data_IF_080111215989
#
_entry.id   IF_080111215989
#
_cell.length_a   1.000
_cell.length_b   1.000
_cell.length_c   1.000
_cell.angle_alpha   90.00
_cell.angle_beta   90.00
_cell.angle_gamma   90.00
#
_symmetry.space_group_name_H-M   'P 1'
#
loop_
_entity.id
_entity.type
_entity.pdbx_description
1 polymer ?
#
# COMPACT_ATOMS: atom_id res chain seq x y z
N UNK A 1 40.27 5.03 37.96
CA UNK A 1 39.57 5.35 36.27
C UNK A 1 37.59 5.19 36.87
N UNK A 2 37.18 6.12 36.47
CA UNK A 2 35.79 6.34 36.87
C UNK A 2 34.92 5.43 35.56
N UNK A 3 34.49 4.35 35.47
CA UNK A 3 33.76 3.45 34.50
C UNK A 3 32.51 3.66 34.12
N UNK A 4 31.94 3.66 33.21
CA UNK A 4 30.37 4.02 32.41
C UNK A 4 29.45 3.05 33.83
N UNK A 5 29.86 2.36 34.23
CA UNK A 5 28.70 1.36 35.67
C UNK A 5 29.40 2.81 36.68
N UNK A 6 29.81 3.29 37.16
CA UNK A 6 30.06 4.03 37.96
C UNK A 6 29.14 5.37 38.17
N UNK A 7 28.20 5.89 36.82
CA UNK A 7 27.15 6.47 36.37
C UNK A 7 25.90 6.31 36.90
N UNK A 8 25.38 7.31 37.61
CA UNK A 8 23.70 7.11 38.28
C UNK A 8 22.95 6.47 37.08
N UNK A 9 21.87 6.18 37.44
CA UNK A 9 20.52 4.89 36.25
C UNK A 9 19.95 6.12 34.91
N UNK A 10 19.85 7.24 35.93
CA UNK A 10 19.07 8.96 34.65
C UNK A 10 20.19 9.12 33.89
N UNK A 11 21.60 8.56 34.13
CA UNK A 11 22.93 9.20 33.32
C UNK A 11 22.81 8.24 32.13
N UNK A 12 22.83 6.71 32.76
CA UNK A 12 22.62 5.67 31.70
C UNK A 12 21.56 5.25 30.84
N UNK A 13 20.09 5.84 32.01
CA UNK A 13 19.16 5.80 30.74
C UNK A 13 19.07 7.25 29.50
N UNK A 14 19.82 8.12 29.96
CA UNK A 14 19.84 9.00 28.83
C UNK A 14 20.54 8.66 27.88
N UNK A 15 22.13 8.06 27.95
CA UNK A 15 23.05 7.56 27.37
C UNK A 15 22.16 6.53 26.40
N UNK A 16 21.38 5.40 26.47
CA UNK A 16 21.15 4.04 26.01
C UNK A 16 19.55 5.47 25.26
N UNK A 17 19.11 5.84 25.44
CA UNK A 17 17.93 6.56 24.78
C UNK A 17 18.66 7.31 23.57
N UNK A 18 19.77 7.58 23.01
CA UNK A 18 20.77 7.82 22.35
C UNK A 18 20.98 7.24 21.14
N UNK A 19 21.18 5.59 21.72
CA UNK A 19 21.35 4.54 20.71
C UNK A 19 20.59 3.99 20.45
N UNK A 20 20.67 3.00 19.35
CA UNK A 20 19.40 2.81 18.33
C UNK A 20 18.83 1.03 18.79
N UNK A 21 17.70 0.32 18.66
CA UNK A 21 17.17 -0.69 19.41
C UNK A 21 17.77 -2.03 19.26
N UNK A 22 18.98 -2.21 18.06
CA UNK A 22 19.97 -3.25 18.26
C UNK A 22 21.03 -3.11 19.39
N UNK A 23 21.83 -1.74 19.31
CA UNK A 23 22.32 -1.38 20.60
C UNK A 23 22.45 -1.42 21.83
N UNK A 24 20.97 -0.88 22.16
CA UNK A 24 21.11 -1.26 23.52
C UNK A 24 20.60 -2.92 23.87
N UNK A 25 19.55 -3.59 22.71
CA UNK A 25 19.89 -4.73 23.05
C UNK A 25 21.12 -5.65 23.20
N UNK A 26 22.14 -5.30 22.68
CA UNK A 26 23.64 -5.78 22.64
C UNK A 26 23.79 -5.00 24.12
N UNK A 27 23.62 -3.95 25.17
CA UNK A 27 24.20 -3.63 26.01
C UNK A 27 23.56 -4.61 27.00
N UNK A 28 22.20 -4.98 26.89
CA UNK A 28 22.20 -5.62 27.95
C UNK A 28 23.25 -7.21 28.21
N UNK A 29 23.85 -7.33 27.23
CA UNK A 29 24.90 -8.32 27.64
C UNK A 29 26.29 -7.81 28.37
N UNK A 30 26.17 -6.77 28.55
CA UNK A 30 27.33 -6.18 28.81
C UNK A 30 27.62 -6.52 30.21
N UNK A 31 26.77 -5.67 31.23
CA UNK A 31 26.58 -6.06 32.80
C UNK A 31 25.23 -5.93 33.30
N UNK A 32 24.97 -6.22 34.60
CA UNK A 32 23.82 -5.82 35.05
C UNK A 32 23.17 -4.87 35.22
N UNK A 33 23.81 -3.60 35.90
CA UNK A 33 23.31 -1.85 35.63
C UNK A 33 22.70 -2.11 34.61
N UNK A 34 23.32 -2.25 33.42
CA UNK A 34 22.35 -1.80 32.00
C UNK A 34 21.28 -2.85 31.35
N UNK A 35 21.65 -4.17 32.22
CA UNK A 35 20.35 -4.77 32.13
C UNK A 35 18.89 -4.20 33.14
N UNK A 36 19.65 -3.78 34.22
CA UNK A 36 18.28 -3.22 35.45
C UNK A 36 17.92 -1.60 34.66
N UNK A 37 18.69 -0.50 34.34
CA UNK A 37 18.55 0.31 33.52
C UNK A 37 17.50 -0.40 32.52
N UNK A 38 17.65 -1.03 31.32
CA UNK A 38 17.32 -0.79 30.54
C UNK A 38 15.67 -1.74 30.38
N UNK A 39 15.37 -2.69 31.95
CA UNK A 39 14.40 -3.66 32.47
C UNK A 39 13.36 -2.45 32.83
N UNK A 40 13.88 -1.41 34.04
CA UNK A 40 13.20 -0.60 34.85
C UNK A 40 12.52 1.05 34.20
N UNK A 41 13.29 1.03 33.73
CA UNK A 41 13.47 2.33 32.21
C UNK A 41 12.03 2.16 31.57
N UNK A 42 11.10 2.70 31.35
CA UNK A 42 9.64 2.91 30.93
C UNK A 42 10.03 3.44 29.48
N UNK A 43 10.77 4.37 29.42
CA UNK A 43 11.28 5.33 28.15
C UNK A 43 12.45 4.09 27.08
N UNK A 44 12.91 3.42 27.69
CA UNK A 44 13.69 2.70 27.15
C UNK A 44 13.17 1.20 26.47
N UNK A 45 12.04 0.81 27.32
CA UNK A 45 11.15 -0.10 26.93
C UNK A 45 10.20 0.24 25.71
N UNK A 46 9.58 1.65 25.84
CA UNK A 46 8.80 2.05 24.92
C UNK A 46 9.72 2.00 23.04
N UNK A 47 11.02 2.20 23.59
CA UNK A 47 11.71 3.05 22.05
C UNK A 47 11.79 1.35 21.47
N UNK A 48 12.61 0.42 22.31
CA UNK A 48 12.42 -1.36 21.88
C UNK A 48 11.19 -1.78 21.57
N UNK A 49 9.80 -1.33 22.28
CA UNK A 49 8.69 -2.10 21.65
C UNK A 49 7.97 -0.91 20.25
N UNK A 50 8.27 0.43 20.31
CA UNK A 50 8.29 0.45 18.63
C UNK A 50 9.31 -0.14 17.71
N UNK A 51 10.21 -0.36 18.28
CA UNK A 51 11.62 -0.26 17.29
C UNK A 51 11.17 -2.41 16.54
N UNK A 52 10.83 -2.78 17.46
CA UNK A 52 9.91 -3.87 17.31
C UNK A 52 9.09 -4.77 16.56
N UNK A 53 7.67 -3.44 16.73
CA UNK A 53 6.68 -3.40 16.10
C UNK A 53 6.65 -2.61 14.68
N UNK A 54 8.30 -1.67 14.42
CA UNK A 54 8.12 -0.94 13.25
C UNK A 54 7.09 0.73 13.10
N UNK A 55 7.51 0.75 14.69
CA UNK A 55 6.87 2.49 14.85
C UNK A 55 7.47 3.12 15.37
N UNK A 56 7.26 4.49 15.25
CA UNK A 56 7.70 5.66 15.72
C UNK A 56 6.80 6.18 16.87
N UNK A 57 7.34 7.12 17.47
CA UNK A 57 6.76 7.96 18.42
C UNK A 57 5.55 9.12 17.59
N UNK A 58 4.54 8.87 18.09
CA UNK A 58 3.54 9.92 17.92
C UNK A 58 3.38 11.41 18.73
N UNK A 59 3.09 12.05 17.62
CA UNK A 59 2.54 13.84 18.67
C UNK A 59 1.76 14.04 19.44
N UNK A 60 1.22 12.43 19.86
CA UNK A 60 0.11 12.78 20.81
C UNK A 60 0.35 13.52 22.22
N UNK A 61 0.04 14.30 22.52
CA UNK A 61 0.31 14.91 23.57
C UNK A 61 -0.42 14.94 24.78
N UNK A 62 -0.98 13.82 24.62
CA UNK A 62 -2.69 13.20 26.15
C UNK A 62 -1.82 11.83 26.51
N UNK A 63 -0.84 11.71 26.09
CA UNK A 63 -0.42 10.28 26.73
C UNK A 63 0.66 10.03 27.40
N UNK A 64 0.81 9.82 28.52
CA UNK A 64 2.28 8.97 29.20
C UNK A 64 2.97 8.47 28.49
N UNK A 65 4.08 8.14 28.56
CA UNK A 65 4.87 7.07 28.15
C UNK A 65 4.60 5.85 28.31
N UNK A 66 4.48 5.71 29.59
CA UNK A 66 3.71 4.47 30.28
C UNK A 66 2.55 4.49 29.19
N UNK A 67 1.91 4.85 29.22
CA UNK A 67 0.26 4.98 28.34
C UNK A 67 0.61 4.27 27.24
N UNK A 68 1.53 5.06 26.15
CA UNK A 68 2.19 4.41 24.92
C UNK A 68 2.51 3.20 24.39
N UNK A 69 3.36 2.51 25.74
CA UNK A 69 3.60 1.36 25.61
C UNK A 69 2.80 0.30 26.36
N UNK A 70 2.00 0.93 27.26
CA UNK A 70 0.73 -0.51 27.46
C UNK A 70 -0.20 -0.79 26.29
N UNK A 71 -0.52 0.68 25.88
CA UNK A 71 -1.11 0.27 24.25
C UNK A 71 -0.62 -0.16 22.99
N UNK A 72 1.10 -0.41 22.86
CA UNK A 72 1.40 -0.91 21.96
C UNK A 72 1.88 -2.56 22.45
N UNK A 73 2.13 -2.90 23.64
CA UNK A 73 2.14 -4.19 23.88
C UNK A 73 0.10 -4.73 23.78
N UNK A 74 -0.88 -4.24 24.66
CA UNK A 74 -1.80 -4.58 24.14
C UNK A 74 -2.37 -4.62 22.55
N UNK A 75 -1.87 -4.07 21.59
CA UNK A 75 -2.15 -4.17 20.45
C UNK A 75 -1.44 -5.29 19.77
N UNK A 76 -0.54 -5.49 20.02
CA UNK A 76 0.79 -7.02 19.86
C UNK A 76 -0.26 -8.12 20.34
N UNK A 77 -0.91 -8.20 21.18
CA UNK A 77 -1.40 -9.27 22.07
C UNK A 77 -2.76 -9.40 20.98
N UNK A 78 -3.68 -8.45 20.82
CA UNK A 78 -4.96 -7.98 20.32
C UNK A 78 -4.55 -9.00 18.54
N UNK A 79 -3.71 -8.31 18.08
CA UNK A 79 -3.01 -8.98 16.53
C UNK A 79 -2.34 -10.18 16.53
N UNK A 80 -1.58 -10.72 18.08
CA UNK A 80 -2.32 -12.43 17.80
C UNK A 80 -3.00 -12.73 18.28
N UNK A 81 -3.86 -12.80 18.89
CA UNK A 81 -4.71 -13.46 19.69
C UNK A 81 -6.01 -12.78 18.31
N UNK A 82 -5.75 -12.27 17.43
CA UNK A 82 -6.79 -11.47 16.26
C UNK A 82 -8.21 -11.73 17.55
N UNK A 83 -7.76 -10.82 18.45
CA UNK A 83 -9.28 -10.27 19.22
C UNK A 83 -9.58 -8.74 18.92
N UNK A 84 -10.39 -8.97 18.27
CA UNK A 84 -10.68 -7.42 17.52
C UNK A 84 -11.51 -6.50 18.71
N UNK A 85 -11.36 -5.30 19.02
CA UNK A 85 -11.89 -4.35 20.23
C UNK A 85 -12.77 -4.15 19.55
N UNK A 86 -13.30 -3.63 18.38
CA UNK A 86 -14.95 -3.44 18.09
C UNK A 86 -15.15 -3.99 16.57
N UNK A 87 -15.90 -4.97 16.03
CA UNK A 87 -16.48 -5.26 14.68
C UNK A 87 -17.92 -4.20 14.35
N UNK A 88 -17.54 -4.05 13.05
CA UNK A 88 -19.11 -2.94 12.47
C UNK A 88 -19.14 -3.79 11.50
N UNK A 89 -20.54 -3.85 11.13
CA UNK A 89 -21.12 -4.12 10.51
C UNK A 89 -22.09 -3.02 9.26
N UNK A 90 -20.94 -3.57 7.64
CA UNK A 90 -21.80 -2.56 6.68
C UNK A 90 -22.40 -2.87 5.85
N UNK A 91 -23.46 -2.76 5.12
CA UNK A 91 -24.57 -3.15 4.44
C UNK A 91 -23.96 -2.26 2.92
N UNK A 92 -23.28 -2.92 1.75
CA UNK A 92 -22.54 -2.26 1.13
C UNK A 92 -23.43 -2.42 -0.16
N UNK A 93 -24.36 -1.62 -1.12
CA UNK A 93 -24.92 -1.89 -2.48
C UNK A 93 -23.93 -1.93 -4.07
N UNK A 94 -22.64 -0.92 -3.68
CA UNK A 94 -21.94 -0.98 -4.52
C UNK A 94 -20.47 -0.34 -4.25
N UNK A 95 -19.76 -0.18 -4.64
CA UNK A 95 -18.07 0.35 -4.89
C UNK A 95 -17.64 0.47 -3.38
N UNK A 96 -16.42 -0.27 -2.85
CA UNK A 96 -15.74 -0.11 -1.98
C UNK A 96 -14.24 0.62 -2.51
N UNK A 97 -13.82 1.32 -1.25
CA UNK A 97 -12.67 2.09 -1.49
C UNK A 97 -11.99 1.57 0.11
N UNK A 98 -10.95 1.57 -0.11
CA UNK A 98 -9.70 2.02 1.01
C UNK A 98 -8.52 2.23 0.86
N UNK A 99 -8.64 3.48 1.58
CA UNK A 99 -6.92 3.84 1.67
C UNK A 99 -6.45 4.51 2.65
N UNK A 100 -5.39 4.42 3.07
CA UNK A 100 -4.95 4.89 4.84
C UNK A 100 -5.89 5.55 5.78
N UNK A 101 -6.10 4.04 6.11
CA UNK A 101 -7.53 3.85 7.32
C UNK A 101 -8.31 4.61 7.02
N UNK A 102 -9.05 4.94 5.61
CA UNK A 102 -10.31 5.26 5.24
C UNK A 102 -11.21 4.18 4.52
N UNK A 103 -12.31 3.81 4.93
CA UNK A 103 -13.00 2.72 4.27
C UNK A 103 -14.61 3.75 3.57
N UNK A 104 -14.52 3.54 2.15
CA UNK A 104 -15.82 3.81 2.03
C UNK A 104 -16.53 3.13 0.60
N UNK A 105 -18.07 3.57 1.13
CA UNK A 105 -19.10 2.83 0.24
C UNK A 105 -20.31 3.23 -0.09
N UNK A 106 -20.87 2.98 -1.04
CA UNK A 106 -22.66 3.10 -1.74
C UNK A 106 -22.83 2.28 -0.57
N UNK A 107 -24.18 3.02 0.10
CA UNK A 107 -25.64 2.31 0.54
C UNK A 107 -26.59 1.87 0.04
N UNK A 108 -27.39 1.17 1.10
CA UNK A 108 -28.49 1.29 -0.12
C UNK A 108 -29.42 2.12 -0.35
N UNK A 109 -29.56 3.15 0.55
CA UNK A 109 -29.70 4.99 0.14
C UNK A 109 -29.23 5.29 -0.88
N UNK A 110 -28.14 4.73 -1.90
CA UNK A 110 -27.22 5.73 -3.00
C UNK A 110 -26.60 6.75 -2.21
N UNK A 111 -26.21 6.79 -0.95
CA UNK A 111 -25.51 7.65 -0.68
C UNK A 111 -23.79 7.52 -0.63
N UNK A 112 -22.90 8.08 -0.82
CA UNK A 112 -21.30 7.63 -0.56
C UNK A 112 -20.75 7.97 0.74
N UNK A 113 -20.73 6.85 1.73
CA UNK A 113 -20.69 6.86 2.93
C UNK A 113 -18.65 7.31 3.11
N UNK A 114 -18.25 7.78 3.85
CA UNK A 114 -16.86 7.66 4.17
C UNK A 114 -16.31 7.56 5.90
N UNK A 115 -16.01 6.35 5.94
CA UNK A 115 -15.35 5.67 7.57
C UNK A 115 -14.11 6.17 7.58
N UNK A 116 -13.37 7.12 8.41
CA UNK A 116 -12.11 7.06 8.90
C UNK A 116 -12.14 5.97 10.23
N UNK A 117 -11.56 5.02 9.70
CA UNK A 117 -11.10 3.86 10.82
C UNK A 117 -10.44 4.31 11.94
N UNK A 118 -11.29 3.73 13.38
CA UNK A 118 -10.89 3.97 14.80
C UNK A 118 -9.79 2.80 14.96
N UNK A 119 -8.35 3.61 15.58
CA UNK A 119 -7.77 2.53 16.43
C UNK A 119 -7.81 2.90 18.11
N UNK A 120 -7.89 2.34 18.76
CA UNK A 120 -7.74 2.82 19.86
C UNK A 120 -6.40 2.60 20.78
N UNK A 121 -5.32 1.94 20.04
CA UNK A 121 -4.37 1.92 20.48
C UNK A 121 -3.46 3.08 19.95
N UNK A 122 -3.66 3.43 18.83
CA UNK A 122 -3.55 4.85 18.05
C UNK A 122 -3.67 6.36 18.74
N UNK A 123 -4.81 5.68 19.78
CA UNK A 123 -5.84 7.27 20.22
C UNK A 123 -6.46 7.86 19.06
N UNK A 124 -7.00 7.08 17.38
CA UNK A 124 -7.85 7.35 16.21
C UNK A 124 -8.81 7.57 16.69
N UNK A 125 -9.70 7.86 16.55
CA UNK A 125 -11.44 8.65 16.85
C UNK A 125 -11.79 7.61 15.56
N UNK A 126 -13.22 7.43 15.49
CA UNK A 126 -13.55 7.16 14.34
C UNK A 126 -14.71 8.30 13.97
N UNK A 127 -14.50 8.77 12.52
CA UNK A 127 -15.22 9.65 12.37
C UNK A 127 -15.90 8.92 10.81
N UNK A 128 -17.31 9.68 10.92
CA UNK A 128 -18.12 8.83 9.92
C UNK A 128 -18.95 10.00 8.89
N UNK A 129 -18.78 10.64 7.42
CA UNK A 129 -19.30 11.02 7.06
C UNK A 129 -20.14 10.95 5.98
N UNK A 130 -20.91 11.21 5.41
CA UNK A 130 -22.10 11.04 3.84
C UNK A 130 -21.82 12.58 2.93
N UNK A 131 -20.93 11.91 1.79
CA UNK A 131 -20.63 12.93 0.60
C UNK A 131 -22.16 13.36 0.18
N UNK A 132 -22.26 14.45 -0.16
CA UNK A 132 -23.44 15.36 -0.23
C UNK A 132 -23.32 15.88 -1.43
N UNK A 133 -24.07 15.40 -2.95
CA UNK A 133 -24.69 15.97 -4.38
C UNK A 133 -24.70 14.75 -4.81
N UNK A 134 -25.06 15.34 -6.50
CA UNK A 134 -25.12 14.27 -7.65
C UNK A 134 -23.96 13.22 -7.99
N UNK A 135 -23.37 12.62 -7.07
CA UNK A 135 -21.99 11.55 -7.06
C UNK A 135 -22.58 10.47 -7.09
N UNK A 136 -23.83 10.09 -6.54
CA UNK A 136 -24.35 8.83 -6.82
C UNK A 136 -24.59 8.21 -7.79
N UNK A 137 -25.27 8.85 -8.44
CA UNK A 137 -25.81 8.69 -9.84
C UNK A 137 -24.62 7.83 -10.50
N UNK A 138 -23.62 8.93 -10.73
CA UNK A 138 -22.24 8.89 -10.90
C UNK A 138 -21.26 7.43 -10.71
N UNK A 139 -21.12 7.16 -8.98
CA UNK A 139 -20.36 6.43 -8.97
C UNK A 139 -20.82 5.12 -8.90
N UNK A 140 -22.52 4.48 -8.76
CA UNK A 140 -22.93 3.26 -9.23
C UNK A 140 -22.72 2.93 -10.66
N UNK A 141 -21.88 3.14 -11.71
CA UNK A 141 -21.54 2.82 -12.84
C UNK A 141 -20.09 2.38 -13.34
N UNK A 142 -19.01 3.72 -12.23
CA UNK A 142 -18.39 3.87 -12.37
C UNK A 142 -16.74 3.95 -11.08
N UNK A 143 -15.94 3.97 -12.25
CA UNK A 143 -14.48 4.01 -11.10
C UNK A 143 -14.38 4.92 -10.01
N UNK A 144 -13.83 5.04 -8.80
CA UNK A 144 -13.17 6.01 -7.92
C UNK A 144 -12.21 5.70 -7.47
N UNK A 145 -11.23 7.02 -6.55
CA UNK A 145 -10.13 6.92 -6.45
C UNK A 145 -10.27 8.18 -5.58
N UNK A 146 -9.37 8.17 -3.99
CA UNK A 146 -9.47 9.53 -2.84
C UNK A 146 -8.18 9.10 -2.47
N UNK A 147 -8.34 10.06 -2.08
CA UNK A 147 -7.09 10.92 -1.32
C UNK A 147 -7.28 12.06 0.36
N UNK A 148 -7.83 10.98 1.39
CA UNK A 148 -8.63 11.69 2.66
C UNK A 148 -7.72 13.02 2.95
N UNK A 149 -6.33 12.79 2.67
CA UNK A 149 -5.63 13.56 3.49
C UNK A 149 -5.45 15.13 2.48
N UNK A 150 -5.59 14.96 1.31
CA UNK A 150 -6.27 16.10 0.21
C UNK A 150 -7.17 16.61 -0.07
N UNK A 151 -8.26 16.01 0.76
CA UNK A 151 -9.73 15.79 0.48
C UNK A 151 -10.50 15.53 -0.76
N UNK A 152 -9.21 15.05 -1.83
CA UNK A 152 -10.13 14.73 -2.86
C UNK A 152 -10.63 13.30 -3.35
N UNK A 153 -11.71 13.36 -4.43
CA UNK A 153 -12.13 12.42 -4.64
C UNK A 153 -11.89 12.30 -6.37
N UNK A 154 -11.45 11.28 -6.84
CA UNK A 154 -11.61 11.39 -8.37
C UNK A 154 -12.52 10.13 -8.96
N UNK A 155 -13.38 10.80 -9.69
CA UNK A 155 -14.57 9.94 -10.30
C UNK A 155 -14.48 9.72 -12.07
N UNK A 156 -14.38 8.46 -12.49
CA UNK A 156 -14.47 8.27 -13.70
C UNK A 156 -15.81 8.53 -14.16
N UNK A 157 -16.57 9.15 -14.66
CA UNK A 157 -17.90 9.73 -15.53
C UNK A 157 -18.24 8.48 -17.12
N UNK A 158 -18.82 7.63 -17.01
CA UNK A 158 -19.34 6.78 -18.49
C UNK A 158 -20.21 8.24 -18.91
N UNK A 159 -19.98 8.75 -20.25
CA UNK A 159 -20.82 9.87 -21.07
C UNK A 159 -21.17 8.98 -22.57
N UNK A 160 -22.34 8.60 -22.65
CA UNK A 160 -22.76 8.51 -23.99
C UNK A 160 -23.10 9.44 -24.71
N UNK A 161 -22.74 9.20 -26.13
CA UNK A 161 -22.57 10.82 -27.00
C UNK A 161 -22.02 10.03 -28.28
N UNK A 162 -21.93 10.67 -29.75
CA UNK A 162 -21.24 10.49 -30.72
C UNK A 162 -20.27 9.38 -30.58
N UNK A 163 -19.37 9.75 -29.33
CA UNK A 163 -18.71 8.28 -29.45
C UNK A 163 -18.51 8.60 -27.69
N UNK A 164 -18.11 7.65 -27.36
CA UNK A 164 -18.09 6.94 -25.61
C UNK A 164 -16.92 7.15 -25.39
N UNK A 165 -17.04 8.18 -23.77
CA UNK A 165 -15.48 8.55 -23.21
C UNK A 165 -16.22 8.20 -21.86
N UNK A 166 -14.95 7.84 -21.08
CA UNK A 166 -14.70 8.47 -19.62
C UNK A 166 -14.10 9.87 -19.46
N UNK A 167 -14.95 10.09 -18.32
CA UNK A 167 -14.57 11.70 -18.06
C UNK A 167 -14.35 11.47 -16.76
N UNK A 168 -12.92 12.23 -16.31
CA UNK A 168 -12.76 12.17 -14.69
C UNK A 168 -12.67 13.53 -14.54
N UNK A 169 -13.56 13.41 -13.56
CA UNK A 169 -13.98 14.90 -12.51
C UNK A 169 -13.10 14.45 -11.34
N UNK A 170 -12.70 15.34 -10.57
CA UNK A 170 -12.11 16.05 -9.18
C UNK A 170 -13.04 16.62 -8.27
N UNK A 171 -13.40 16.20 -7.40
CA UNK A 171 -14.35 16.46 -6.34
C UNK A 171 -13.66 16.56 -5.16
N UNK A 172 -14.77 17.12 -4.31
CA UNK A 172 -14.08 17.11 -2.54
C UNK A 172 -14.54 15.60 -1.59
N UNK A 173 -13.60 15.06 -1.08
CA UNK A 173 -14.03 13.77 -0.45
C UNK A 173 -14.69 14.19 0.38
N UNK A 174 -14.82 15.72 1.13
CA UNK A 174 -15.95 16.10 2.42
C UNK A 174 -17.17 16.94 1.67
N UNK A 175 -17.39 17.59 1.19
CA UNK A 175 -18.56 18.44 0.61
C UNK A 175 -19.14 17.65 -0.51
N UNK A 176 -18.34 16.88 -1.55
CA UNK A 176 -19.20 16.22 -2.95
C UNK A 176 -18.60 17.07 -4.05
N UNK A 177 -18.66 18.43 -3.61
CA UNK A 177 -18.64 19.65 -4.54
C UNK A 177 -17.06 19.31 -5.29
N UNK A 178 -16.73 20.25 -6.89
CA UNK A 178 -15.51 20.43 -7.62
C UNK A 178 -14.81 20.69 -6.48
N UNK A 179 -13.57 19.89 -6.46
CA UNK A 179 -12.19 20.53 -5.51
C UNK A 179 -11.52 21.95 -5.63
N UNK A 180 -11.65 22.22 -4.68
CA UNK A 180 -10.97 23.91 -5.20
C UNK A 180 -9.84 23.87 -5.32
N UNK A 181 -8.73 23.10 -5.43
CA UNK A 181 -7.83 24.01 -5.65
C UNK A 181 -7.20 22.88 -7.22
N UNK A 182 -8.51 21.99 -7.43
CA UNK A 182 -8.29 21.43 -9.03
C UNK A 182 -8.44 22.92 -10.12
N UNK A 183 -7.00 23.09 -10.71
CA UNK A 183 -7.70 23.73 -12.20
C UNK A 183 -8.58 23.97 -13.07
N UNK A 184 -8.87 22.16 -13.35
CA UNK A 184 -9.93 21.94 -13.78
C UNK A 184 -10.98 21.24 -13.23
N UNK A 185 -11.88 21.22 -13.19
CA UNK A 185 -13.01 20.60 -13.15
C UNK A 185 -13.20 18.95 -13.00
N UNK A 186 -12.87 18.77 -15.05
CA UNK A 186 -12.85 17.91 -15.30
C UNK A 186 -11.26 17.87 -15.79
N UNK A 187 -10.37 16.55 -15.26
CA UNK A 187 -9.07 16.44 -15.80
C UNK A 187 -8.94 16.06 -16.97
N UNK A 188 -9.23 14.86 -17.27
CA UNK A 188 -8.59 14.26 -18.32
C UNK A 188 -10.60 13.54 -18.87
N UNK A 189 -10.39 13.11 -20.52
CA UNK A 189 -11.67 12.93 -21.33
C UNK A 189 -10.80 11.61 -22.00
N UNK A 190 -10.96 10.72 -22.00
CA UNK A 190 -10.33 9.85 -22.53
C UNK A 190 -11.77 9.08 -23.34
N UNK A 191 -11.09 8.16 -24.61
CA UNK A 191 -11.98 7.26 -25.68
C UNK A 191 -12.26 5.76 -24.77
N UNK A 192 -13.58 5.84 -24.62
CA UNK A 192 -14.14 4.81 -24.03
C UNK A 192 -14.32 4.03 -25.81
N UNK A 193 -12.98 2.83 -25.87
CA UNK A 193 -13.06 1.50 -26.41
C UNK A 193 -14.27 0.65 -26.28
N UNK A 194 -14.91 0.18 -27.36
CA UNK A 194 -15.51 -1.16 -27.43
C UNK A 194 -15.19 -2.38 -25.44
N UNK A 195 -16.09 -1.96 -25.08
CA UNK A 195 -15.49 -2.52 -23.62
C UNK A 195 -13.86 -2.32 -23.39
N UNK A 196 -14.26 -1.38 -22.76
CA UNK A 196 -12.79 -0.79 -22.49
C UNK A 196 -13.60 -0.48 -20.53
N UNK A 197 -12.36 -0.41 -19.76
CA UNK A 197 -12.38 -0.76 -18.33
C UNK A 197 -11.17 0.55 -18.17
N UNK A 198 -11.07 1.26 -16.83
CA UNK A 198 -10.29 2.23 -16.67
C UNK A 198 -10.15 1.99 -14.77
N UNK A 199 -9.07 1.83 -14.00
CA UNK A 199 -8.63 2.17 -12.99
C UNK A 199 -7.96 3.62 -12.58
N UNK A 200 -8.76 3.88 -11.69
CA UNK A 200 -7.80 5.55 -10.68
C UNK A 200 -6.81 5.09 -9.50
N UNK A 201 -5.64 5.68 -9.51
CA UNK A 201 -4.99 5.81 -8.31
C UNK A 201 -4.93 7.28 -8.19
N UNK A 202 -4.90 8.06 -6.80
CA UNK A 202 -4.77 8.82 -6.38
C UNK A 202 -3.70 9.01 -5.05
N UNK A 203 -3.03 9.76 -5.19
CA UNK A 203 -1.82 9.62 -4.78
C UNK A 203 -1.24 11.64 -4.66
N UNK A 204 -1.34 11.89 -3.20
CA UNK A 204 -0.99 13.45 -3.08
C UNK A 204 -1.42 14.67 -4.47
N UNK A 205 -0.44 15.05 -4.87
CA UNK A 205 -0.81 15.93 -6.33
C UNK A 205 -1.20 15.59 -7.80
N UNK A 206 -1.11 14.06 -7.43
CA UNK A 206 -1.17 13.03 -8.53
C UNK A 206 -2.31 12.15 -8.66
N UNK A 207 -2.95 12.38 -9.89
CA UNK A 207 -3.90 10.86 -10.39
C UNK A 207 -3.30 10.31 -11.52
N UNK A 208 -3.44 8.96 -11.24
CA UNK A 208 -2.99 7.59 -11.94
C UNK A 208 -4.51 7.66 -12.85
N UNK A 209 -4.16 7.17 -14.03
CA UNK A 209 -5.37 6.19 -14.73
C UNK A 209 -5.35 5.21 -15.26
N UNK A 210 -4.90 4.04 -14.71
CA UNK A 210 -4.97 2.28 -15.86
C UNK A 210 -6.37 2.52 -16.97
N UNK A 211 -6.02 2.83 -18.52
CA UNK A 211 -7.38 2.35 -19.11
C UNK A 211 -6.56 1.45 -19.85
N UNK A 212 -7.97 0.28 -19.86
CA UNK A 212 -7.99 -0.99 -20.50
C UNK A 212 -8.93 -1.71 -21.90
N UNK A 213 -8.25 -2.02 -22.65
CA UNK A 213 -9.35 -2.43 -23.29
C UNK A 213 -9.55 -3.92 -23.42
N UNK A 214 -10.59 -4.42 -23.52
CA UNK A 214 -10.97 -6.09 -23.32
C UNK A 214 -10.21 -6.83 -24.66
N UNK A 215 -10.21 -6.07 -25.66
CA UNK A 215 -9.63 -6.97 -27.04
C UNK A 215 -8.38 -6.83 -27.38
N UNK A 216 -7.26 -6.04 -26.78
CA UNK A 216 -5.75 -5.88 -26.97
C UNK A 216 -5.74 -6.06 -25.63
N UNK A 217 -4.86 -6.98 -25.49
CA UNK A 217 -4.18 -6.36 -24.13
C UNK A 217 -3.32 -5.83 -24.18
N UNK A 218 -3.67 -4.31 -24.05
CA UNK A 218 -3.20 -2.92 -23.95
C UNK A 218 -3.73 -2.05 -22.85
N UNK A 219 -2.74 -2.20 -21.90
CA UNK A 219 -2.76 -0.65 -20.69
C UNK A 219 -2.15 0.22 -21.30
N UNK A 220 -2.66 1.80 -20.84
CA UNK A 220 -2.68 3.08 -21.00
C UNK A 220 -2.63 3.09 -20.13
N UNK A 221 -1.10 3.68 -19.52
CA UNK A 221 -1.30 4.38 -18.04
C UNK A 221 -0.96 6.03 -18.49
N UNK A 222 -1.83 6.87 -18.00
CA UNK A 222 -1.66 8.44 -17.91
C UNK A 222 -1.23 8.83 -16.04
N UNK A 223 -0.70 9.54 -16.31
CA UNK A 223 -0.50 10.26 -14.97
C UNK A 223 -0.31 11.91 -14.84
N UNK A 224 -1.23 12.54 -14.11
CA UNK A 224 -2.06 13.84 -14.01
C UNK A 224 -0.79 14.35 -12.86
N UNK A 225 -0.78 15.49 -12.67
CA UNK A 225 -0.99 16.44 -11.55
C UNK A 225 -2.61 17.25 -11.61
N UNK A 226 -3.26 16.82 -10.53
CA UNK A 226 -4.53 17.22 -10.70
C UNK A 226 -4.86 18.79 -10.31
N UNK A 227 -3.46 19.24 -8.81
CA UNK A 227 -3.70 20.72 -8.85
C UNK A 227 -3.40 21.19 -10.13
N UNK A 228 -2.65 20.97 -10.90
CA UNK A 228 -2.02 21.80 -12.01
C UNK A 228 -2.97 21.85 -13.76
N UNK A 229 -3.56 20.36 -13.53
CA UNK A 229 -4.42 19.99 -14.91
C UNK A 229 -3.36 19.03 -15.97
N UNK A 230 -2.03 19.32 -15.23
CA UNK A 230 -1.16 19.00 -16.70
C UNK A 230 -1.22 17.15 -16.79
N UNK A 231 -0.86 16.45 -17.79
CA UNK A 231 -0.50 15.53 -17.95
C UNK A 231 0.94 14.99 -17.77
N UNK A 232 1.33 14.56 -16.84
CA UNK A 232 3.29 14.11 -16.71
C UNK A 232 3.71 13.00 -17.77
N UNK A 233 2.18 11.93 -17.59
CA UNK A 233 3.11 10.60 -18.49
C UNK A 233 1.59 10.63 -19.23
N UNK A 234 2.22 9.54 -20.71
CA UNK A 234 1.06 8.32 -21.01
C UNK A 234 1.93 7.62 -21.68
N UNK A 235 2.07 6.05 -21.40
CA UNK A 235 2.62 5.23 -21.18
C UNK A 235 1.64 4.42 -22.31
N UNK A 236 2.10 3.66 -23.47
CA UNK A 236 1.15 2.49 -24.55
C UNK A 236 2.07 1.26 -24.26
N UNK A 237 1.84 0.39 -23.00
CA UNK A 237 2.96 -0.59 -23.18
C UNK A 237 2.01 -1.80 -22.56
N UNK A 238 2.65 -3.12 -22.43
CA UNK A 238 2.71 -4.29 -22.04
C UNK A 238 3.30 -5.46 -21.42
N UNK A 239 3.40 -5.81 -20.35
CA UNK A 239 2.93 -5.82 -19.18
C UNK A 239 3.18 -4.44 -18.67
N UNK A 240 2.09 -3.59 -18.13
CA UNK A 240 2.72 -2.61 -16.79
C UNK A 240 2.35 -2.80 -15.72
N UNK A 241 2.37 -2.22 -14.56
CA UNK A 241 1.53 -2.09 -13.50
C UNK A 241 2.76 -0.76 -12.94
N UNK A 242 1.88 -0.03 -12.20
CA UNK A 242 3.02 1.35 -11.32
C UNK A 242 2.29 1.34 -10.32
N UNK A 243 2.96 1.52 -9.01
CA UNK A 243 2.58 1.96 -7.70
C UNK A 243 3.29 3.41 -7.31
N UNK A 244 2.86 4.19 -6.87
CA UNK A 244 3.35 5.44 -6.06
C UNK A 244 4.47 4.99 -4.77
N UNK A 245 5.57 5.63 -4.82
CA UNK A 245 6.37 4.83 -3.24
C UNK A 245 6.99 6.00 -2.33
N UNK A 246 6.52 7.36 -3.01
CA UNK A 246 6.62 9.08 -2.45
C UNK A 246 5.94 9.74 -3.17
N UNK A 247 6.23 10.97 -2.52
CA UNK A 247 5.98 12.15 -3.41
C UNK A 247 6.74 12.16 -4.49
N UNK A 248 7.93 11.96 -4.50
CA UNK A 248 9.16 12.38 -5.68
C UNK A 248 8.96 11.01 -6.90
N UNK A 249 8.81 9.13 -6.36
CA UNK A 249 9.28 8.30 -6.86
C UNK A 249 7.78 7.61 -7.17
N UNK A 250 7.84 7.13 -8.28
CA UNK A 250 6.82 6.50 -8.88
C UNK A 250 7.47 4.54 -9.32
N UNK A 251 6.99 3.72 -9.29
CA UNK A 251 7.76 2.45 -9.60
C UNK A 251 7.08 1.93 -10.98
N UNK A 252 7.34 1.38 -11.92
CA UNK A 252 6.65 1.20 -13.11
C UNK A 252 7.74 -0.37 -13.09
N UNK A 253 6.33 -1.61 -13.15
CA UNK A 253 7.06 -2.47 -13.47
C UNK A 253 6.52 -3.15 -15.06
N UNK A 254 7.46 -3.24 -16.07
CA UNK A 254 6.90 -3.80 -16.64
C UNK A 254 7.88 -4.75 -17.74
N UNK A 255 7.35 -5.54 -18.78
CA UNK A 255 8.15 -6.52 -19.23
C UNK A 255 8.31 -6.53 -21.04
N UNK A 256 8.67 -7.04 -21.77
CA UNK A 256 8.52 -7.14 -22.85
C UNK A 256 7.49 -8.23 -23.06
N UNK A 257 6.74 -8.69 -24.02
CA UNK A 257 6.17 -9.57 -24.20
C UNK A 257 6.25 -10.86 -24.61
N UNK A 258 7.43 -10.48 -25.25
CA UNK A 258 8.66 -11.75 -26.22
C UNK A 258 9.72 -12.22 -25.16
N UNK A 259 10.30 -11.91 -24.02
CA UNK A 259 10.47 -11.71 -23.00
C UNK A 259 10.44 -12.09 -21.88
N UNK A 260 11.37 -12.86 -21.13
CA UNK A 260 10.88 -13.13 -20.15
C UNK A 260 12.14 -12.41 -18.68
N UNK A 261 12.90 -11.47 -19.43
CA UNK A 261 12.85 -10.02 -18.43
C UNK A 261 11.61 -9.31 -18.05
N UNK A 262 11.61 -9.44 -16.86
CA UNK A 262 10.99 -8.14 -16.11
C UNK A 262 11.65 -6.84 -15.44
N UNK A 263 11.13 -5.32 -15.51
CA UNK A 263 11.87 -4.96 -15.06
C UNK A 263 11.15 -3.79 -13.84
N UNK A 264 11.92 -3.13 -12.86
CA UNK A 264 11.24 -2.22 -12.35
C UNK A 264 11.52 -0.41 -12.85
N UNK A 265 11.04 0.45 -13.34
CA UNK A 265 11.78 1.54 -13.33
C UNK A 265 11.44 2.29 -12.59
N UNK A 266 12.37 3.08 -11.99
CA UNK A 266 12.49 3.93 -10.90
C UNK A 266 12.04 5.49 -11.62
N UNK A 267 10.57 6.49 -11.36
CA UNK A 267 10.42 7.52 -12.13
C UNK A 267 10.40 8.41 -11.13
N UNK A 268 11.19 9.52 -11.43
CA UNK A 268 11.36 10.43 -10.51
C UNK A 268 10.20 11.53 -10.97
N UNK A 269 8.98 11.75 -10.01
CA UNK A 269 8.09 12.49 -10.84
C UNK A 269 8.41 13.65 -10.77
N UNK A 270 9.05 14.59 -9.91
CA UNK A 270 9.47 16.49 -10.10
C UNK A 270 10.16 16.51 -11.53
N UNK A 271 10.83 15.49 -11.74
CA UNK A 271 11.70 15.74 -13.11
C UNK A 271 10.80 15.06 -14.40
N UNK A 272 9.69 14.82 -14.22
CA UNK A 272 9.02 14.45 -15.61
C UNK A 272 8.91 16.03 -16.34
N UNK A 273 9.18 15.70 -17.71
CA UNK A 273 8.95 16.83 -18.29
C UNK A 273 7.09 17.80 -18.48
N UNK A 274 7.22 18.43 -18.47
CA UNK A 274 5.77 19.07 -18.61
C UNK A 274 5.64 19.64 -20.02
N UNK A 275 5.40 17.95 -20.69
CA UNK A 275 5.20 18.37 -22.49
C UNK A 275 3.54 19.13 -22.37
N UNK A 276 3.74 19.64 -23.41
CA UNK A 276 2.51 20.27 -23.92
C UNK A 276 2.07 18.95 -24.46
N UNK A 277 0.79 18.63 -24.19
CA UNK A 277 -0.18 17.36 -24.48
C UNK A 277 -0.10 17.22 -25.60
N UNK A 278 0.11 15.87 -26.11
CA UNK A 278 -0.29 14.79 -26.83
C UNK A 278 0.40 13.47 -26.95
N UNK A 279 1.29 13.40 -27.42
CA UNK A 279 2.55 12.66 -27.54
C UNK A 279 1.89 11.04 -26.61
N UNK A 280 1.79 10.31 -27.13
CA UNK A 280 1.47 8.93 -26.40
C UNK A 280 3.02 7.97 -26.83
N UNK A 281 3.81 7.80 -25.49
CA UNK A 281 5.02 7.51 -25.51
C UNK A 281 4.76 5.63 -25.58
N UNK A 282 4.92 4.90 -26.87
CA UNK A 282 4.22 3.93 -27.37
C UNK A 282 5.82 2.52 -27.38
N UNK A 283 6.32 3.04 -26.87
CA UNK A 283 7.86 2.07 -26.76
C UNK A 283 8.39 2.05 -25.05
N UNK A 284 9.48 1.66 -24.27
CA UNK A 284 9.88 0.84 -23.31
C UNK A 284 11.23 1.30 -23.77
N UNK A 285 11.53 1.59 -24.22
CA UNK A 285 12.64 2.65 -24.92
C UNK A 285 12.87 4.01 -24.63
N UNK A 286 11.74 4.22 -24.93
CA UNK A 286 11.12 6.06 -24.22
C UNK A 286 11.25 6.27 -23.11
N UNK A 287 11.36 4.97 -22.55
CA UNK A 287 11.14 5.26 -20.66
C UNK A 287 12.74 5.48 -20.16
N UNK A 288 13.61 4.84 -21.08
CA UNK A 288 15.14 4.68 -20.55
C UNK A 288 15.73 6.14 -19.97
N UNK A 289 14.96 7.21 -21.17
CA UNK A 289 15.45 8.79 -20.85
C UNK A 289 14.74 9.05 -19.61
N UNK A 290 13.77 9.05 -19.42
CA UNK A 290 12.87 9.06 -18.06
C UNK A 290 13.03 8.27 -16.55
N UNK A 291 13.73 6.86 -16.82
CA UNK A 291 14.10 6.48 -15.53
C UNK A 291 14.95 6.94 -15.11
N UNK A 292 15.38 6.70 -13.30
CA UNK A 292 16.28 7.45 -12.96
C UNK A 292 17.29 6.01 -12.65
N UNK A 293 16.79 4.68 -12.27
CA UNK A 293 17.05 3.44 -12.67
C UNK A 293 16.13 2.42 -13.43
N UNK A 294 16.20 1.15 -13.76
CA UNK A 294 15.78 0.20 -14.07
C UNK A 294 16.34 -0.79 -13.09
N UNK A 295 15.95 -1.32 -12.51
CA UNK A 295 15.78 -2.57 -11.68
C UNK A 295 15.53 -3.64 -12.52
N UNK A 296 16.15 -4.44 -12.86
CA UNK A 296 15.82 -5.90 -13.38
C UNK A 296 15.76 -6.79 -12.40
N UNK A 297 14.21 -7.61 -12.31
CA UNK A 297 13.87 -8.58 -11.78
C UNK A 297 14.56 -9.60 -11.98
N UNK A 298 14.25 -11.04 -11.14
CA UNK A 298 14.87 -12.43 -11.17
C UNK A 298 14.28 -13.07 -12.77
N UNK A 299 15.16 -13.70 -13.69
CA UNK A 299 15.37 -14.24 -14.60
C UNK A 299 14.15 -15.41 -14.17
N UNK A 300 12.91 -15.79 -15.19
CA UNK A 300 11.85 -16.73 -15.21
C UNK A 300 11.93 -17.74 -16.08
N UNK A 301 11.61 -18.90 -15.95
CA UNK A 301 11.58 -20.15 -17.08
C UNK A 301 10.71 -19.59 -18.35
N UNK A 302 9.73 -18.48 -18.38
CA UNK A 302 9.03 -18.49 -19.35
C UNK A 302 8.31 -16.87 -19.22
N UNK A 303 8.20 -16.46 -20.44
CA UNK A 303 7.55 -15.06 -20.41
C UNK A 303 6.60 -14.44 -19.84
N UNK A 304 6.27 -12.91 -19.16
CA UNK A 304 5.72 -12.75 -18.09
C UNK A 304 4.63 -12.16 -18.47
N UNK A 305 3.08 -12.98 -18.41
CA UNK A 305 1.80 -12.35 -18.85
C UNK A 305 1.01 -11.43 -17.94
N UNK A 306 1.95 -10.87 -16.97
CA UNK A 306 0.90 -10.37 -16.18
C UNK A 306 2.03 -9.62 -15.06
N UNK A 307 1.99 -8.90 -14.69
CA UNK A 307 2.49 -7.80 -13.88
C UNK A 307 1.91 -6.71 -12.78
N UNK A 308 1.98 -7.10 -11.24
CA UNK A 308 1.45 -6.02 -10.69
C UNK A 308 2.14 -5.87 -9.65
N UNK A 309 2.13 -4.51 -9.20
CA UNK A 309 2.96 -3.55 -8.27
C UNK A 309 1.96 -2.78 -7.44
N UNK A 310 2.41 -3.62 -5.97
CA UNK A 310 1.69 -2.39 -4.90
C UNK A 310 3.07 -2.01 -4.44
N UNK A 311 3.24 -1.08 -3.41
CA UNK A 311 3.62 -0.18 -2.65
C UNK A 311 2.66 -0.27 -1.09
N UNK A 312 3.23 -0.21 -0.09
CA UNK A 312 2.58 -0.60 1.11
C UNK A 312 2.58 1.50 1.31
N UNK A 313 1.29 1.86 1.53
CA UNK A 313 0.88 3.62 1.75
C UNK A 313 2.07 3.98 2.88
N UNK A 314 3.14 4.98 1.95
CA UNK A 314 3.95 5.46 2.02
C UNK A 314 4.30 6.42 3.52
N UNK A 315 3.45 7.12 3.93
CA UNK A 315 3.32 7.85 4.98
C UNK A 315 2.32 7.17 5.98
N UNK A 316 2.86 7.64 7.69
CA UNK A 316 2.33 8.15 8.63
C UNK A 316 1.09 9.09 8.00
N UNK A 317 -0.27 9.00 8.76
CA UNK A 317 -1.18 9.97 8.86
C UNK A 317 -0.48 11.36 8.83
N UNK A 318 0.03 12.54 8.25
CA UNK A 318 0.32 13.97 8.63
C UNK A 318 -0.41 14.48 9.52
N UNK A 319 -1.75 14.35 9.05
CA UNK A 319 -3.17 14.82 10.14
C UNK A 319 -3.02 15.16 11.71
N UNK A 320 -3.26 13.56 11.52
CA UNK A 320 -3.46 12.72 12.89
C UNK A 320 -2.47 12.93 13.85
N UNK A 321 -2.77 13.31 15.28
CA UNK A 321 -1.79 13.31 16.02
C UNK A 321 -2.39 11.69 16.93
N UNK A 322 -1.47 10.72 16.41
CA UNK A 322 -1.46 9.67 17.10
C UNK A 322 -0.21 9.39 18.41
N UNK A 323 -0.62 8.30 18.98
CA UNK A 323 0.45 7.65 20.27
C UNK A 323 1.91 7.40 19.69
N UNK A 324 1.39 6.95 18.73
CA UNK A 324 2.44 6.24 17.42
C UNK A 324 2.24 6.05 16.19
N UNK A 325 3.00 5.83 15.19
CA UNK A 325 2.42 5.33 13.79
C UNK A 325 3.75 4.52 12.91
N UNK A 326 3.11 3.81 12.15
CA UNK A 326 4.48 2.88 11.03
C UNK A 326 5.46 3.93 11.53
N UNK A 327 6.74 3.05 11.00
CA UNK A 327 8.14 4.00 10.48
C UNK A 327 8.15 4.63 9.36
N UNK A 328 8.87 5.79 8.84
CA UNK A 328 9.17 6.57 7.83
C UNK A 328 9.31 5.63 6.63
N UNK A 329 8.82 6.08 5.66
CA UNK A 329 9.49 5.51 4.36
C UNK A 329 10.37 4.43 4.02
N UNK A 330 11.20 4.64 4.90
CA UNK A 330 12.83 4.08 4.66
C UNK A 330 11.97 2.17 4.99
N UNK A 331 11.28 2.17 5.97
CA UNK A 331 10.36 0.55 6.05
C UNK A 331 9.11 0.11 5.09
N UNK A 332 8.97 0.86 3.97
CA UNK A 332 7.83 0.18 3.44
C UNK A 332 8.34 -0.48 2.51
N UNK A 333 7.51 -1.66 2.59
CA UNK A 333 7.54 -2.96 1.56
C UNK A 333 7.01 -2.42 0.44
N UNK A 334 7.86 -3.01 -0.51
CA UNK A 334 7.50 -2.96 -1.94
C UNK A 334 6.87 -4.59 -2.59
N UNK A 335 5.46 -5.06 -2.69
CA UNK A 335 5.05 -5.73 -3.29
C UNK A 335 5.51 -5.84 -5.21
N UNK A 336 5.81 -7.00 -5.27
CA UNK A 336 5.86 -7.33 -6.60
C UNK A 336 5.18 -8.36 -6.97
N UNK A 337 4.05 -8.70 -7.42
CA UNK A 337 3.43 -9.47 -7.83
C UNK A 337 3.18 -10.02 -9.51
N UNK A 338 4.18 -11.06 -9.60
CA UNK A 338 4.77 -11.93 -11.00
C UNK A 338 3.48 -12.56 -11.76
N UNK A 339 2.86 -12.60 -12.79
CA UNK A 339 2.48 -13.53 -13.23
C UNK A 339 2.83 -14.13 -14.49
N UNK A 340 3.06 -15.94 -14.16
CA UNK A 340 3.76 -16.25 -15.99
C UNK A 340 3.19 -16.98 -16.23
N UNK A 341 3.10 -16.89 -17.60
CA UNK A 341 1.69 -17.80 -18.64
C UNK A 341 2.47 -18.29 -19.69
N UNK A 342 2.63 -19.56 -19.78
CA UNK A 342 3.00 -20.04 -20.73
C UNK A 342 2.07 -20.34 -22.35
N UNK A 343 1.87 -19.21 -23.03
CA UNK A 343 1.28 -18.65 -24.17
C UNK A 343 1.22 -20.19 -24.97
N UNK A 344 2.28 -20.66 -24.88
CA UNK A 344 2.00 -22.09 -26.13
C UNK A 344 1.45 -23.37 -25.39
N UNK A 345 0.97 -23.70 -24.05
CA UNK A 345 0.71 -24.80 -23.23
C UNK A 345 -1.03 -24.49 -23.17
N UNK A 346 -1.71 -23.38 -23.68
CA UNK A 346 -3.10 -23.02 -23.91
C UNK A 346 -3.98 -23.71 -22.63
N UNK A 347 -3.38 -23.81 -21.84
CA UNK A 347 -3.92 -24.44 -20.17
C UNK A 347 -3.32 -23.37 -19.07
N UNK A 348 -4.56 -22.34 -18.93
CA UNK A 348 -4.67 -21.95 -17.91
C UNK A 348 -4.54 -22.14 -16.41
N UNK A 349 -4.73 -23.26 -16.28
CA UNK A 349 -3.89 -24.40 -14.92
C UNK A 349 -2.86 -24.58 -14.59
N UNK A 350 -1.54 -24.06 -15.81
CA UNK A 350 -0.43 -24.46 -15.06
C UNK A 350 0.11 -22.43 -15.55
N UNK A 351 -0.58 -21.68 -14.78
CA UNK A 351 -0.03 -20.51 -14.95
C UNK A 351 1.02 -20.47 -13.59
N UNK A 352 2.01 -20.01 -13.38
CA UNK A 352 3.11 -20.03 -12.21
C UNK A 352 2.79 -18.66 -12.07
N UNK A 353 2.74 -18.19 -10.51
CA UNK A 353 2.90 -17.07 -10.19
C UNK A 353 3.85 -17.12 -9.24
N UNK A 354 4.53 -16.12 -8.96
CA UNK A 354 5.52 -15.46 -7.94
C UNK A 354 5.80 -14.17 -6.84
N UNK A 355 5.45 -14.14 -5.88
CA UNK A 355 5.58 -13.18 -5.27
C UNK A 355 7.26 -12.45 -4.77
N UNK A 356 7.62 -11.49 -5.06
CA UNK A 356 8.42 -10.74 -4.91
C UNK A 356 8.15 -9.22 -3.55
N UNK A 357 8.62 -9.29 -2.61
CA UNK A 357 9.05 -8.30 -1.74
C UNK A 357 10.11 -7.82 -1.57
N UNK A 358 10.06 -6.97 -1.75
CA UNK A 358 11.28 -5.84 -2.01
C UNK A 358 11.21 -4.41 -0.84
N UNK A 359 12.38 -4.67 0.33
CA UNK A 359 12.22 -3.10 0.60
C UNK A 359 12.56 -2.02 0.08
N UNK A 360 12.05 -0.84 0.36
CA UNK A 360 12.12 0.37 -0.36
C UNK A 360 13.39 0.80 -0.29
N UNK A 361 13.94 0.67 1.03
CA UNK A 361 15.72 0.50 0.63
C UNK A 361 16.27 -0.06 0.12
N UNK A 362 16.09 -1.22 -0.45
CA UNK A 362 16.95 -1.85 -1.49
C UNK A 362 16.41 -1.16 -3.10
N UNK A 363 15.23 -0.61 -2.73
CA UNK A 363 15.48 0.21 -4.37
C UNK A 363 16.00 1.72 -4.10
N UNK A 364 16.15 2.01 -3.22
CA UNK A 364 17.21 3.20 -2.89
C UNK A 364 18.34 3.20 -2.92
N UNK A 365 18.97 2.25 -2.41
CA UNK A 365 20.18 1.63 -2.74
C UNK A 365 20.47 1.34 -4.04
N UNK A 366 19.78 1.09 -4.87
CA UNK A 366 19.69 0.89 -6.46
C UNK A 366 20.01 1.95 -7.46
N UNK A 367 19.14 3.30 -6.71
CA UNK A 367 18.98 4.53 -7.20
C UNK A 367 20.27 4.81 -6.89
N UNK A 368 21.10 4.74 -5.68
CA UNK A 368 22.25 5.71 -5.40
C UNK A 368 23.64 4.81 -6.27
N UNK A 369 23.25 3.38 -6.43
CA UNK A 369 24.42 2.76 -7.34
C UNK A 369 24.84 2.93 -8.52
N UNK A 370 22.84 3.16 -9.05
CA UNK A 370 22.68 4.01 -10.39
C UNK A 370 23.24 5.51 -10.67
N UNK A 371 23.12 5.85 -9.93
CA UNK A 371 23.64 7.10 -9.87
C UNK A 371 24.99 7.38 -10.00
N UNK A 372 25.45 6.68 -8.87
CA UNK A 372 27.09 6.42 -8.23
C UNK A 372 28.27 6.13 -9.41
N UNK A 373 27.38 4.94 -10.15
CA UNK A 373 28.51 4.10 -11.09
C UNK A 373 27.80 4.47 -12.85
N UNK A 374 26.97 5.25 -12.91
CA UNK A 374 26.35 6.08 -14.14
C UNK A 374 25.62 5.22 -14.72
N UNK A 375 25.18 3.91 -14.17
CA UNK A 375 24.95 2.77 -14.50
C UNK A 375 23.00 3.17 -14.67
N UNK A 376 22.42 3.20 -15.83
CA UNK A 376 21.00 3.45 -15.85
C UNK A 376 20.03 1.94 -15.41
N UNK A 377 20.57 0.65 -15.71
CA UNK A 377 20.40 -0.54 -15.86
C UNK A 377 20.93 -1.45 -14.49
N UNK A 378 20.19 -1.80 -14.13
CA UNK A 378 21.18 -2.77 -12.61
C UNK A 378 20.71 -4.01 -12.92
N UNK A 379 21.59 -4.99 -12.90
CA UNK A 379 21.13 -6.47 -12.97
C UNK A 379 20.31 -7.24 -11.70
N UNK A 380 19.45 -8.46 -11.91
CA UNK A 380 19.33 -8.87 -10.53
C UNK A 380 20.63 -8.94 -9.45
N UNK A 381 21.51 -9.61 -9.81
CA UNK A 381 22.59 -9.87 -9.04
C UNK A 381 22.98 -8.90 -8.17
N UNK A 382 22.98 -7.30 -8.90
CA UNK A 382 23.74 -6.42 -8.37
C UNK A 382 23.05 -5.53 -6.97
N UNK A 383 21.38 -5.69 -7.38
CA UNK A 383 20.32 -5.32 -6.50
C UNK A 383 19.91 -5.72 -5.84
N UNK A 384 19.57 -6.78 -6.28
CA UNK A 384 18.37 -7.51 -5.07
C UNK A 384 18.39 -8.60 -4.29
N UNK A 385 19.38 -9.71 -4.41
CA UNK A 385 19.18 -11.15 -3.90
C UNK A 385 19.43 -10.59 -2.20
N UNK A 386 20.16 -9.63 -1.70
CA UNK A 386 20.45 -10.04 -0.49
C UNK A 386 19.40 -9.46 0.65
N UNK A 387 18.51 -8.80 0.03
CA UNK A 387 17.41 -7.42 1.08
C UNK A 387 15.52 -8.21 0.34
N UNK A 388 15.81 -9.19 -0.51
CA UNK A 388 14.56 -9.43 -1.11
C UNK A 388 13.62 -10.63 -0.64
N UNK A 389 12.50 -11.03 -0.21
CA UNK A 389 12.05 -12.20 -0.51
C UNK A 389 11.28 -12.47 -1.80
N UNK A 390 11.47 -13.86 -2.17
CA UNK A 390 10.97 -14.23 -3.44
C UNK A 390 10.25 -15.74 -3.10
N UNK A 391 8.75 -15.50 -3.31
CA UNK A 391 7.91 -16.25 -2.87
C UNK A 391 7.45 -16.95 -3.75
N UNK A 392 7.48 -18.36 -4.04
CA UNK A 392 7.07 -19.22 -5.94
C UNK A 392 5.59 -19.46 -4.95
N UNK A 393 4.62 -19.39 -5.96
CA UNK A 393 3.49 -19.47 -5.72
C UNK A 393 3.41 -21.54 -5.81
N UNK A 394 2.57 -21.97 -4.76
CA UNK A 394 2.41 -23.13 -4.92
C UNK A 394 1.15 -23.58 -5.70
N UNK A 395 1.52 -24.43 -6.88
CA UNK A 395 -0.14 -25.22 -7.27
C UNK A 395 -0.84 -24.84 -6.70
N UNK A 396 -2.24 -23.98 -7.37
CA UNK A 396 -3.37 -24.38 -6.53
C UNK A 396 -4.06 -23.57 -5.56
N UNK A 397 -3.10 -22.48 -4.50
CA UNK A 397 -3.59 -21.66 -3.84
C UNK A 397 -3.68 -20.57 -4.68
N UNK A 398 -4.76 -19.58 -4.89
CA UNK A 398 -4.78 -18.55 -4.72
C UNK A 398 -3.85 -17.86 -3.94
N UNK A 399 -3.04 -16.66 -3.60
CA UNK A 399 -2.25 -15.52 -3.05
C UNK A 399 -3.92 -15.05 -2.87
N UNK A 400 -4.21 -14.41 -1.83
CA UNK A 400 -5.47 -13.90 -1.69
C UNK A 400 -5.41 -12.04 -2.49
N UNK A 401 -5.80 -11.73 -3.08
CA UNK A 401 -6.66 -10.43 -3.58
C UNK A 401 -6.42 -9.77 -2.41
N UNK A 402 -5.41 -9.09 -1.61
CA UNK A 402 -5.15 -8.10 -0.55
C UNK A 402 -5.24 -6.98 -1.38
N UNK A 403 -6.71 -6.47 -1.59
CA UNK A 403 -6.35 -4.55 -1.73
C UNK A 403 -5.89 -4.20 -0.81
N UNK A 404 -4.13 -3.61 -0.76
CA UNK A 404 -3.65 -2.58 0.33
C UNK A 404 -3.16 -3.82 1.58
N UNK A 405 -2.23 -3.79 1.40
CA UNK A 405 -1.78 -4.58 2.43
C UNK A 405 -0.92 -3.35 3.43
N UNK A 406 -1.21 -3.52 4.84
CA UNK A 406 -0.74 -2.34 5.68
C UNK A 406 0.45 -2.71 5.87
N UNK A 407 1.63 -2.01 6.57
CA UNK A 407 3.14 -1.90 6.70
C UNK A 407 3.35 -2.74 7.36
N UNK A 408 3.08 -2.65 8.80
CA UNK A 408 3.34 -4.02 9.65
C UNK A 408 3.23 -5.44 9.19
N UNK A 409 2.30 -5.93 8.12
CA UNK A 409 2.14 -7.50 7.73
C UNK A 409 3.32 -7.54 6.48
N UNK A 410 3.82 -6.49 5.60
CA UNK A 410 4.89 -7.12 5.01
C UNK A 410 5.90 -6.63 5.22
N UNK A 411 6.23 -6.12 6.73
CA UNK A 411 7.52 -6.26 7.50
C UNK A 411 7.62 -7.75 8.25
N UNK A 412 6.13 -8.08 8.69
CA UNK A 412 6.83 -9.58 9.40
C UNK A 412 6.91 -10.65 8.30
N UNK A 413 6.08 -10.57 6.85
CA UNK A 413 6.54 -11.39 5.61
C UNK A 413 7.86 -11.13 5.08
N UNK A 414 8.69 -10.20 5.45
CA UNK A 414 9.61 -9.57 4.42
C UNK A 414 10.78 -10.36 5.19
N UNK A 415 10.55 -9.97 6.23
CA UNK A 415 11.16 -10.80 7.59
C UNK A 415 11.47 -12.32 7.31
N UNK A 416 10.74 -13.14 6.50
CA UNK A 416 10.45 -14.75 6.73
C UNK A 416 11.10 -15.22 4.94
N UNK A 417 11.84 -15.94 5.53
CA UNK A 417 13.15 -16.89 4.71
C UNK A 417 11.97 -17.94 4.04
N UNK A 418 11.28 -18.61 4.25
CA UNK A 418 10.41 -19.63 3.86
C UNK A 418 8.64 -19.59 3.99
N UNK A 419 8.58 -20.63 3.21
CA UNK A 419 6.63 -20.78 3.12
C UNK A 419 6.08 -20.94 3.88
N UNK A 420 6.93 -22.05 4.87
CA UNK A 420 5.89 -22.30 6.00
C UNK A 420 6.14 -21.27 7.45
N UNK A 421 6.49 -20.26 7.12
CA UNK A 421 6.72 -19.05 7.69
C UNK A 421 5.70 -17.95 7.44
N UNK A 422 5.34 -18.24 6.36
CA UNK A 422 3.86 -17.99 6.13
C UNK A 422 2.45 -18.23 6.38
N UNK A 423 2.43 -19.60 7.31
CA UNK A 423 1.33 -20.02 8.31
C UNK A 423 0.44 -18.72 8.99
N UNK A 424 1.26 -17.55 8.93
CA UNK A 424 0.08 -16.73 10.04
C UNK A 424 -0.78 -16.38 8.79
N UNK A 425 -0.79 -15.65 7.70
CA UNK A 425 -1.45 -15.16 7.05
C UNK A 425 -2.53 -15.94 6.10
N UNK A 426 -1.93 -17.45 6.09
CA UNK A 426 -3.02 -18.46 5.67
C UNK A 426 -4.17 -19.22 6.64
N UNK A 427 -3.28 -18.86 8.01
CA UNK A 427 -3.79 -18.68 9.64
C UNK A 427 -4.75 -17.48 10.01
N UNK A 428 -4.18 -16.53 9.16
CA UNK A 428 -5.05 -15.21 9.24
C UNK A 428 -6.82 -15.24 8.80
N UNK A 429 -7.06 -16.08 8.03
CA UNK A 429 -8.37 -16.47 7.02
C UNK A 429 -9.01 -17.05 7.97
N UNK A 430 -8.33 -18.08 8.84
CA UNK A 430 -9.08 -19.22 9.45
C UNK A 430 -9.00 -18.71 10.96
N UNK A 431 -8.21 -17.77 11.58
CA UNK A 431 -8.17 -16.98 12.98
C UNK A 431 -9.49 -16.04 12.85
N UNK A 432 -8.98 -15.39 11.37
CA UNK A 432 -10.76 -14.08 11.47
C UNK A 432 -12.08 -14.64 11.43
N UNK A 433 -12.09 -16.01 10.40
CA UNK A 433 -13.32 -16.93 10.27
C UNK A 433 -13.71 -17.94 12.16
N UNK A 434 -12.85 -17.87 12.60
CA UNK A 434 -13.10 -18.34 14.05
C UNK A 434 -13.46 -17.22 15.28
N UNK A 435 -12.86 -16.18 14.93
CA UNK A 435 -13.63 -14.99 16.05
C UNK A 435 -14.60 -14.32 15.18
N UNK A 436 -15.10 -14.63 14.29
CA UNK A 436 -16.52 -14.19 13.65
C UNK A 436 -17.57 -15.49 14.26
N UNK A 437 -16.71 -16.60 13.99
CA UNK A 437 -17.33 -17.91 14.30
C UNK A 437 -18.18 -18.12 15.69
N UNK A 438 -17.06 -17.85 16.54
CA UNK A 438 -17.15 -17.77 18.26
C UNK A 438 -18.86 -17.49 18.36
N UNK A 439 -19.20 -16.32 17.78
CA UNK A 439 -20.19 -15.23 17.86
C UNK A 439 -21.43 -16.16 16.97
N UNK A 440 -21.84 -17.12 16.28
CA UNK A 440 -22.59 -17.53 16.31
C UNK A 440 -22.75 -18.11 14.67
N UNK A 441 -21.80 -17.58 13.69
CA UNK A 441 -21.69 -17.51 12.56
C UNK A 441 -21.03 -18.62 11.72
N UNK A 442 -21.70 -19.17 11.16
CA UNK A 442 -20.71 -20.39 10.63
C UNK A 442 -20.50 -20.17 8.45
N UNK A 443 -20.14 -18.49 8.18
CA UNK A 443 -19.96 -18.54 7.28
C UNK A 443 -18.78 -18.39 6.67
N UNK A 444 -18.15 -18.53 5.61
CA UNK A 444 -16.65 -18.43 5.25
C UNK A 444 -16.64 -16.61 4.53
N UNK A 445 -15.96 -16.25 5.43
CA UNK A 445 -15.27 -14.65 5.18
C UNK A 445 -14.38 -14.85 4.69
N UNK A 446 -13.76 -13.78 2.83
CA UNK A 446 -12.93 -13.23 2.29
C UNK A 446 -12.19 -12.00 3.01
N UNK A 447 -10.95 -11.90 3.34
CA UNK A 447 -10.51 -11.04 3.28
C UNK A 447 -9.96 -10.09 2.43
N UNK A 448 -10.50 -8.65 2.48
CA UNK A 448 -10.79 -7.77 1.51
C UNK A 448 -9.22 -6.75 1.20
N UNK A 449 -9.40 -6.43 2.67
CA UNK A 449 -8.18 -5.44 3.29
C UNK A 449 -7.68 -5.43 4.30
N UNK A 450 -6.49 -5.27 4.73
CA UNK A 450 -5.86 -5.29 5.99
C UNK A 450 -4.86 -4.29 6.12
N UNK A 451 -5.28 -3.86 7.34
CA UNK A 451 -4.56 -2.36 7.50
C UNK A 451 -3.34 -2.87 9.08
N UNK A 452 -2.87 -1.78 9.35
CA UNK A 452 -2.31 -2.28 10.78
C UNK A 452 -3.31 -2.32 11.90
N UNK A 453 -3.90 -2.02 11.98
CA UNK A 453 -5.14 -1.82 13.13
C UNK A 453 -6.30 -2.47 12.75
N UNK A 454 -6.71 -3.17 11.55
CA UNK A 454 -8.00 -3.50 11.53
C UNK A 454 -7.73 -4.55 10.30
N UNK A 455 -9.11 -5.44 9.90
CA UNK A 455 -9.02 -6.55 8.74
C UNK A 455 -10.39 -6.13 8.56
N UNK A 456 -10.65 -6.13 7.06
CA UNK A 456 -11.79 -6.39 6.27
C UNK A 456 -11.78 -6.91 5.54
N UNK A 457 -13.34 -7.83 6.18
CA UNK A 457 -13.83 -9.16 5.24
C UNK A 457 -15.18 -8.82 4.73
N UNK A 458 -15.16 -9.93 3.84
CA UNK A 458 -16.75 -9.80 3.28
C UNK A 458 -17.22 -11.38 3.24
N UNK A 459 -18.53 -11.85 3.44
CA UNK A 459 -18.92 -13.07 2.92
C UNK A 459 -18.90 -13.27 1.77
N UNK A 460 -18.47 -14.98 1.48
CA UNK A 460 -18.18 -14.84 0.10
C UNK A 460 -19.48 -15.78 -0.67
N UNK A 461 -20.48 -16.05 0.13
CA UNK A 461 -22.35 -17.27 -0.51
C UNK A 461 -23.52 -16.20 -1.11
N UNK A 462 -23.04 -15.28 -0.68
CA UNK A 462 -24.35 -13.93 -1.60
C UNK A 462 -24.30 -13.00 -2.18
N UNK A 463 -24.92 -12.53 -3.26
CA UNK A 463 -25.35 -11.39 -3.63
C UNK A 463 -25.51 -9.79 -2.39
N UNK A 464 -25.70 -10.55 -1.46
CA UNK A 464 -25.86 -9.58 -0.25
C UNK A 464 -24.13 -9.24 0.71
N UNK A 465 -24.12 -7.63 0.29
CA UNK A 465 -22.85 -7.17 0.10
C UNK A 465 -22.66 -7.03 1.71
N UNK A 466 -22.88 -7.76 2.61
CA UNK A 466 -21.94 -7.13 4.28
C UNK A 466 -20.68 -7.47 4.21
N UNK A 467 -20.28 -6.22 5.25
CA UNK A 467 -18.85 -6.38 5.06
C UNK A 467 -18.46 -6.13 6.58
N UNK A 468 -17.66 -6.87 6.73
CA UNK A 468 -17.17 -6.79 8.32
C UNK A 468 -15.64 -6.02 8.68
N UNK A 469 -15.96 -4.73 9.28
CA UNK A 469 -14.63 -3.84 9.84
C UNK A 469 -14.12 -4.33 10.94
N UNK A 470 -13.06 -5.32 11.46
CA UNK A 470 -12.63 -5.57 12.20
C UNK A 470 -11.68 -4.96 12.92
N UNK A 471 -11.98 -3.58 14.30
CA UNK A 471 -10.75 -2.88 14.53
C UNK A 471 -9.95 -3.83 15.78
N UNK A 472 -8.69 -3.47 15.89
CA UNK A 472 -7.58 -3.91 16.87
C UNK A 472 -7.37 -2.63 17.68
#
# INVERSE_FOLDING_TARGET
>A
MATLQDLPHELLEKILLQADAPTITLCRLVCTAFTEVIRDSTAIQYKLELAINGYEDGTLNGWSTAEKLEALRSRRSACVAVQPTTIRTINITHEILFTRGHFAWISKEDEFHVLQLPSAFRGIPAKEWAVKGPIVDVITQNRTAMDPDEDILAVAEYREGEREFWVISLRSLTTGDYHPQAKNRELASIRAGFASGLDLTVWRDYVGIDHFEDRGDYTYIYIYNWKTGERLLALDAKPIAYTFVSDQYMLLAHSDYHSAEATVSVIHLPSLPCEGSHKMMTSLTELEPLSTVQLRLPDCECPSSGLYIAATPARPWQKLSTAFHPSDPEDQGVVIHMSYYDWRINDFKDQKRSTLIVPWSAIQRGIQTGQDEQKKRLEWNEWGPKDTAFIPSTRGKPFPRVRGMGSTVLRQVSSVSSLDDLKPLTSLNRHVNLALSDRGQSREYNVEALGDDYIITSESNNSSSEYHILSF
#
